data_IF_285269412620
#
_entry.id   IF_285269412620
#
_cell.length_a   1.000
_cell.length_b   1.000
_cell.length_c   1.000
_cell.angle_alpha   90.00
_cell.angle_beta   90.00
_cell.angle_gamma   90.00
#
_symmetry.space_group_name_H-M   'P 1'
#
loop_
_entity.id
_entity.type
_entity.pdbx_description
1 polymer ?
#
# COMPACT_ATOMS: atom_id res chain seq x y z
N UNK A 1 55.25 -73.25 29.41
CA UNK A 1 54.62 -72.52 28.32
C UNK A 1 54.16 -71.32 28.40
N UNK A 2 55.28 -70.33 28.35
CA UNK A 2 55.47 -68.83 28.33
C UNK A 2 54.64 -67.89 27.27
N UNK A 3 53.55 -67.45 27.38
CA UNK A 3 52.98 -66.33 26.03
C UNK A 3 53.50 -65.41 26.27
N UNK A 4 54.42 -65.24 25.09
CA UNK A 4 54.53 -63.47 24.97
C UNK A 4 53.59 -62.98 24.22
N UNK A 5 53.11 -61.56 25.37
CA UNK A 5 52.00 -60.87 24.75
C UNK A 5 53.05 -59.63 24.08
N UNK A 6 52.99 -59.90 22.74
CA UNK A 6 53.10 -58.91 22.18
C UNK A 6 52.03 -57.59 22.11
N UNK A 7 52.71 -56.54 23.04
CA UNK A 7 51.82 -55.01 22.47
C UNK A 7 52.00 -54.42 21.68
N UNK A 8 51.28 -54.00 20.89
CA UNK A 8 50.82 -53.51 19.35
C UNK A 8 51.49 -52.06 19.45
N UNK A 9 52.31 -51.50 18.32
CA UNK A 9 52.68 -49.99 18.54
C UNK A 9 51.85 -48.97 18.34
N UNK A 10 51.17 -48.12 19.17
CA UNK A 10 50.86 -46.95 19.11
C UNK A 10 51.20 -46.00 18.43
N UNK A 11 50.75 -45.45 16.89
CA UNK A 11 51.49 -44.85 16.43
C UNK A 11 50.46 -43.20 16.39
N UNK A 12 51.35 -42.32 17.40
CA UNK A 12 50.73 -41.45 17.52
C UNK A 12 51.22 -40.50 16.33
N UNK A 13 49.96 -40.25 15.37
CA UNK A 13 49.66 -39.46 14.51
C UNK A 13 49.68 -37.79 14.81
N UNK A 14 50.89 -36.86 15.03
CA UNK A 14 50.73 -35.85 15.18
C UNK A 14 49.75 -35.09 14.30
N UNK A 15 48.74 -34.61 14.26
CA UNK A 15 48.14 -33.04 13.54
C UNK A 15 49.45 -32.24 13.38
N UNK A 16 49.65 -31.93 11.94
CA UNK A 16 50.62 -31.22 11.83
C UNK A 16 50.09 -29.85 11.61
N UNK A 17 50.75 -28.81 12.31
CA UNK A 17 50.75 -27.52 12.52
C UNK A 17 49.88 -26.92 11.39
N UNK A 18 50.58 -27.26 9.88
CA UNK A 18 50.08 -27.06 8.62
C UNK A 18 48.29 -27.47 8.43
N UNK A 19 48.33 -28.18 8.80
CA UNK A 19 46.84 -28.70 9.11
C UNK A 19 45.68 -27.83 9.33
N UNK A 20 46.09 -27.75 10.66
CA UNK A 20 45.04 -26.98 11.37
C UNK A 20 44.99 -25.40 10.80
N UNK A 21 46.17 -24.95 10.52
CA UNK A 21 46.00 -23.53 9.67
C UNK A 21 45.24 -23.62 8.22
N UNK A 22 44.94 -24.73 7.68
CA UNK A 22 44.53 -24.68 6.46
C UNK A 22 43.31 -24.99 6.62
N UNK A 23 42.67 -25.52 8.10
CA UNK A 23 41.25 -25.48 8.76
C UNK A 23 40.94 -24.39 9.20
N UNK A 24 41.63 -23.54 9.45
CA UNK A 24 41.30 -21.93 9.75
C UNK A 24 41.17 -21.29 8.84
N UNK A 25 41.78 -21.10 7.34
CA UNK A 25 41.79 -20.74 6.74
C UNK A 25 40.64 -20.68 5.39
N UNK A 26 40.08 -22.21 5.47
CA UNK A 26 39.00 -22.02 4.96
C UNK A 26 37.47 -21.97 5.76
N UNK A 27 37.53 -21.72 7.19
CA UNK A 27 36.59 -21.05 7.90
C UNK A 27 36.42 -19.68 7.68
N UNK A 28 37.58 -18.84 7.60
CA UNK A 28 37.44 -17.59 7.61
C UNK A 28 37.14 -17.50 6.25
N UNK A 29 37.79 -17.75 5.46
CA UNK A 29 37.25 -17.90 3.75
C UNK A 29 35.73 -18.22 3.53
N UNK A 30 35.31 -19.32 4.13
CA UNK A 30 33.55 -19.22 4.27
C UNK A 30 32.75 -18.71 4.19
N UNK A 31 33.26 -17.51 5.98
CA UNK A 31 32.89 -17.00 6.52
C UNK A 31 32.36 -15.50 5.96
N UNK A 32 33.63 -15.04 5.41
CA UNK A 32 34.12 -14.11 4.38
C UNK A 32 32.76 -14.18 2.93
N UNK A 33 33.27 -15.68 2.72
CA UNK A 33 32.16 -15.36 1.34
C UNK A 33 31.12 -15.54 1.69
N UNK A 34 30.29 -15.94 2.44
CA UNK A 34 29.01 -16.39 3.13
C UNK A 34 28.56 -14.94 3.60
N UNK A 35 29.29 -14.24 3.96
CA UNK A 35 28.83 -12.16 4.29
C UNK A 35 29.29 -11.52 3.15
N UNK A 36 29.90 -11.89 2.33
CA UNK A 36 29.77 -11.39 0.89
C UNK A 36 28.33 -11.38 0.20
N UNK A 37 27.99 -12.92 -0.39
CA UNK A 37 27.34 -13.00 -0.85
C UNK A 37 25.94 -13.05 -0.78
N UNK A 38 25.66 -13.11 1.07
CA UNK A 38 25.01 -12.61 1.89
C UNK A 38 24.38 -10.91 1.83
N UNK A 39 24.91 -10.27 1.73
CA UNK A 39 25.23 -8.59 1.55
C UNK A 39 24.54 -8.64 -0.12
N UNK A 40 25.28 -9.61 -0.75
CA UNK A 40 25.00 -8.90 -2.81
C UNK A 40 23.41 -9.84 -3.11
N UNK A 41 22.85 -10.80 -1.99
CA UNK A 41 22.04 -11.68 -2.97
C UNK A 41 20.87 -11.27 -1.89
N UNK A 42 21.00 -10.89 -0.88
CA UNK A 42 19.71 -10.91 0.19
C UNK A 42 19.66 -9.65 0.19
N UNK A 43 19.62 -8.58 -0.87
CA UNK A 43 19.25 -7.55 -1.03
C UNK A 43 18.78 -6.69 0.18
N UNK A 44 19.63 -5.70 0.50
CA UNK A 44 18.74 -4.67 1.80
C UNK A 44 17.75 -3.55 1.07
N UNK A 45 16.39 -4.52 1.85
CA UNK A 45 14.77 -3.78 1.39
C UNK A 45 14.57 -2.77 2.26
N UNK A 46 14.60 -1.66 1.60
CA UNK A 46 14.26 0.10 2.43
C UNK A 46 12.75 -0.33 2.10
N UNK A 47 11.79 0.12 3.18
CA UNK A 47 10.15 0.69 2.89
C UNK A 47 10.26 2.14 3.32
N UNK A 48 9.59 2.47 2.22
CA UNK A 48 9.26 4.02 2.23
C UNK A 48 7.86 4.25 2.73
N UNK A 49 7.50 5.06 3.42
CA UNK A 49 5.67 5.50 3.84
C UNK A 49 5.52 6.82 3.48
N UNK A 50 4.65 6.86 2.47
CA UNK A 50 3.24 7.95 2.01
C UNK A 50 1.91 8.31 2.41
N UNK A 51 1.78 9.16 3.33
CA UNK A 51 0.68 9.66 3.62
C UNK A 51 -0.59 9.85 2.99
N UNK A 52 -1.64 9.78 2.62
CA UNK A 52 -2.59 10.59 2.36
C UNK A 52 -3.70 10.32 2.88
N UNK A 53 -4.56 11.84 2.95
CA UNK A 53 -5.80 11.85 3.47
C UNK A 53 -7.14 11.95 2.78
N UNK A 54 -8.02 11.12 3.00
CA UNK A 54 -8.93 11.64 2.02
C UNK A 54 -10.17 12.17 2.52
N UNK A 55 -10.79 13.01 2.29
CA UNK A 55 -12.06 13.91 1.74
C UNK A 55 -11.68 15.38 2.28
N UNK A 56 -12.38 16.25 2.27
CA UNK A 56 -11.77 17.93 2.50
C UNK A 56 -11.51 18.12 3.49
N UNK A 57 -10.41 18.69 4.12
CA UNK A 57 -10.30 18.91 5.17
C UNK A 57 -10.66 20.38 6.17
N UNK A 58 -11.56 21.13 5.37
CA UNK A 58 -12.33 22.14 6.09
C UNK A 58 -13.04 21.78 7.09
N UNK A 59 -12.94 22.89 8.12
CA UNK A 59 -13.97 22.80 9.59
C UNK A 59 -15.53 22.35 9.43
N UNK A 60 -15.69 23.32 8.04
CA UNK A 60 -17.11 23.19 7.79
C UNK A 60 -17.63 21.61 7.38
N UNK A 61 -17.03 21.05 6.15
CA UNK A 61 -16.87 19.36 6.33
C UNK A 61 -17.24 18.78 7.48
N UNK A 62 -15.75 18.56 8.26
CA UNK A 62 -15.90 18.23 9.22
C UNK A 62 -16.76 18.45 10.53
N UNK A 63 -18.23 19.55 10.20
CA UNK A 63 -18.91 19.38 11.36
C UNK A 63 -20.14 18.59 10.60
N UNK A 64 -19.84 18.63 9.88
CA UNK A 64 -21.41 17.12 8.88
C UNK A 64 -21.42 15.78 9.86
N UNK A 65 -22.52 15.69 10.07
CA UNK A 65 -22.72 14.39 10.56
C UNK A 65 -22.87 13.15 10.16
N UNK A 66 -21.65 12.11 10.43
CA UNK A 66 -21.43 10.93 9.65
C UNK A 66 -20.06 10.95 8.61
N UNK A 67 -19.64 12.70 9.04
CA UNK A 67 -18.15 12.77 7.67
C UNK A 67 -17.16 11.91 8.26
N UNK A 68 -17.07 11.96 9.31
CA UNK A 68 -15.87 10.76 9.69
C UNK A 68 -16.06 9.27 9.66
N UNK A 69 -17.22 8.58 9.70
CA UNK A 69 -17.83 7.38 8.78
C UNK A 69 -17.21 7.21 7.11
N UNK A 70 -17.79 8.26 6.79
CA UNK A 70 -18.30 8.26 4.95
C UNK A 70 -16.16 8.42 4.66
N UNK A 71 -15.63 8.96 5.21
CA UNK A 71 -13.98 9.11 5.05
C UNK A 71 -13.53 7.60 5.12
N UNK A 72 -13.58 7.32 6.45
CA UNK A 72 -12.83 6.18 6.99
C UNK A 72 -13.15 5.24 5.77
N UNK A 73 -14.79 4.96 5.42
CA UNK A 73 -15.04 4.13 4.01
C UNK A 73 -14.05 4.19 3.21
N UNK A 74 -14.10 5.39 2.47
CA UNK A 74 -13.78 5.89 1.43
C UNK A 74 -12.21 5.69 1.00
N UNK A 75 -11.66 5.63 2.19
CA UNK A 75 -10.03 5.34 2.62
C UNK A 75 -10.16 4.07 2.31
N UNK A 76 -10.49 2.97 3.54
CA UNK A 76 -10.45 1.82 2.93
C UNK A 76 -11.23 1.37 1.82
N UNK A 77 -12.54 2.02 0.72
CA UNK A 77 -12.25 1.49 -0.65
C UNK A 77 -11.13 1.97 -1.77
N UNK A 78 -10.56 2.50 -1.54
CA UNK A 78 -9.40 3.54 -2.45
C UNK A 78 -7.97 2.99 -1.70
N UNK A 79 -8.04 2.38 -0.68
CA UNK A 79 -6.43 1.30 -0.72
C UNK A 79 -6.74 0.16 -1.30
N UNK A 80 -7.78 -0.31 -1.73
CA UNK A 80 -7.57 -1.39 -2.50
C UNK A 80 -7.60 -1.16 -3.97
N UNK A 81 -8.12 0.08 -4.69
CA UNK A 81 -7.63 0.40 -5.64
C UNK A 81 -6.25 0.04 -6.54
N UNK A 82 -5.05 0.78 -5.01
CA UNK A 82 -3.89 0.30 -5.18
C UNK A 82 -3.58 -1.27 -5.44
N UNK A 83 -3.67 -2.20 -4.87
CA UNK A 83 -3.49 -3.32 -4.68
C UNK A 83 -4.20 -4.05 -5.74
N UNK A 84 -5.25 -3.77 -6.69
CA UNK A 84 -5.39 -3.82 -7.63
C UNK A 84 -4.88 -3.81 -9.15
N UNK A 85 -4.38 -2.57 -9.04
CA UNK A 85 -3.47 -1.01 -10.04
C UNK A 85 -2.24 -2.04 -10.07
N UNK A 86 -0.98 -2.36 -9.23
CA UNK A 86 -0.41 -2.92 -8.88
C UNK A 86 0.49 -3.94 -9.26
N UNK A 87 0.96 -4.19 -10.36
CA UNK A 87 1.42 -5.72 -10.51
C UNK A 87 2.61 -5.86 -9.86
N UNK A 88 2.77 -5.51 -8.97
CA UNK A 88 4.51 -5.39 -8.58
C UNK A 88 4.27 -5.79 -6.88
N UNK A 89 4.65 -6.75 -5.70
CA UNK A 89 4.18 -6.74 -4.53
C UNK A 89 4.98 -5.97 -3.51
N UNK A 90 6.13 -5.60 -4.46
CA UNK A 90 6.58 -4.05 -3.39
C UNK A 90 5.95 -2.99 -2.89
N UNK A 91 4.56 -3.26 -3.44
CA UNK A 91 3.68 -1.25 -3.43
C UNK A 91 2.63 -1.62 -2.96
N UNK A 92 2.23 -1.51 -1.46
CA UNK A 92 1.07 -1.82 -0.35
C UNK A 92 -0.16 -1.11 -0.18
N UNK A 93 -1.24 -0.81 -0.31
CA UNK A 93 -1.60 0.35 0.28
C UNK A 93 -2.97 -0.29 1.76
N UNK A 94 -3.05 0.39 2.36
CA UNK A 94 -3.58 0.40 3.82
C UNK A 94 -4.62 1.53 4.20
N UNK A 95 -5.70 1.17 4.60
CA UNK A 95 -6.17 2.44 5.24
C UNK A 95 -5.37 2.27 7.02
N UNK A 96 -5.11 3.70 7.60
CA UNK A 96 -5.56 3.20 8.67
C UNK A 96 -6.18 3.63 10.08
N UNK A 97 -6.42 2.39 10.63
CA UNK A 97 -7.75 1.86 11.69
C UNK A 97 -8.21 3.14 11.97
N UNK A 98 -9.31 3.99 11.87
CA UNK A 98 -9.97 4.85 12.62
C UNK A 98 -10.13 6.22 11.93
N UNK A 99 -8.93 6.57 11.16
CA UNK A 99 -8.49 7.78 10.45
C UNK A 99 -8.93 7.67 8.93
N UNK A 100 -9.19 8.36 8.36
CA UNK A 100 -9.33 8.68 6.68
C UNK A 100 -7.96 9.12 6.06
N UNK A 101 -7.04 8.66 6.66
CA UNK A 101 -5.94 8.28 5.99
C UNK A 101 -5.36 7.28 5.44
N UNK A 102 -4.92 7.05 4.58
CA UNK A 102 -4.44 5.81 3.85
C UNK A 102 -2.93 6.21 3.90
N UNK A 103 -2.42 4.58 3.99
CA UNK A 103 -0.99 4.64 4.49
C UNK A 103 -0.49 3.59 3.09
N UNK A 104 0.73 4.72 2.01
CA UNK A 104 0.98 3.80 0.90
C UNK A 104 2.67 3.60 1.39
N UNK A 105 2.37 2.41 0.85
CA UNK A 105 4.08 2.02 1.20
C UNK A 105 5.17 1.65 -0.15
N UNK A 106 6.06 1.63 -0.14
CA UNK A 106 6.53 0.89 -1.17
C UNK A 106 8.03 0.33 -1.05
N UNK A 107 8.34 -0.92 -1.51
CA UNK A 107 9.97 -1.43 -0.78
C UNK A 107 10.84 -1.38 -1.59
N UNK A 108 11.81 -1.17 -1.98
CA UNK A 108 13.00 -0.78 -2.96
C UNK A 108 14.40 -1.18 -2.39
N UNK A 109 15.62 -1.75 -3.07
CA UNK A 109 16.66 -1.43 -3.03
C UNK A 109 17.48 -0.56 -1.90
N UNK A 110 16.98 0.57 -2.39
CA UNK A 110 17.63 2.01 -1.30
C UNK A 110 16.39 2.59 -1.34
N UNK A 111 17.07 3.89 -0.49
CA UNK A 111 16.13 4.62 0.34
C UNK A 111 15.63 5.47 -0.76
N UNK A 112 16.11 5.86 -1.90
CA UNK A 112 15.70 7.32 -3.02
C UNK A 112 14.66 6.38 -4.11
N UNK A 113 15.07 5.09 -4.26
CA UNK A 113 14.14 4.49 -4.89
C UNK A 113 12.71 4.14 -4.53
N UNK A 114 12.87 3.52 -3.41
CA UNK A 114 11.55 3.44 -2.13
C UNK A 114 10.63 4.57 -1.91
N UNK A 115 11.42 5.49 -1.68
CA UNK A 115 10.64 7.13 -1.45
C UNK A 115 10.01 7.40 -2.66
N UNK A 116 10.62 7.15 -4.12
CA UNK A 116 9.87 7.61 -5.64
C UNK A 116 9.01 6.85 -5.89
N UNK A 117 8.97 4.97 -5.46
CA UNK A 117 7.53 4.26 -5.90
C UNK A 117 6.52 4.83 -4.72
N UNK A 118 7.32 5.11 -3.59
CA UNK A 118 5.75 5.54 -2.56
C UNK A 118 5.20 6.92 -3.13
N UNK A 119 5.79 7.65 -3.12
CA UNK A 119 5.51 9.05 -4.08
C UNK A 119 4.57 8.49 -5.27
N UNK A 120 5.72 8.09 -6.55
CA UNK A 120 4.57 7.70 -7.54
C UNK A 120 3.08 7.10 -7.39
N UNK A 121 2.96 5.74 -6.30
CA UNK A 121 2.26 5.56 -6.05
C UNK A 121 1.13 6.20 -5.30
N UNK A 122 1.47 6.88 -4.67
CA UNK A 122 0.54 8.31 -3.95
C UNK A 122 -0.07 8.90 -4.81
N UNK A 123 0.60 9.76 -5.76
CA UNK A 123 0.10 9.95 -7.24
C UNK A 123 -0.81 9.78 -7.91
N UNK A 124 -0.63 8.21 -8.18
CA UNK A 124 -1.42 6.93 -8.98
C UNK A 124 -2.58 7.00 -8.38
N UNK A 125 -2.66 7.02 -6.93
CA UNK A 125 -3.81 6.59 -6.41
C UNK A 125 -4.47 7.98 -6.44
N UNK A 126 -4.15 9.26 -5.75
CA UNK A 126 -4.55 10.41 -5.87
C UNK A 126 -5.53 10.28 -7.52
N UNK A 127 -4.77 10.35 -8.11
CA UNK A 127 -5.65 10.01 -10.07
C UNK A 127 -6.25 9.27 -9.97
N UNK A 128 -6.57 7.70 -9.57
CA UNK A 128 -7.37 6.88 -9.69
C UNK A 128 -8.59 7.15 -9.18
N UNK A 129 -8.18 7.55 -7.95
CA UNK A 129 -9.62 7.96 -6.72
C UNK A 129 -10.38 9.18 -7.51
N UNK A 130 -9.54 9.92 -8.15
CA UNK A 130 -10.45 11.49 -8.68
C UNK A 130 -11.08 10.87 -9.71
N UNK A 131 -10.41 9.96 -10.92
CA UNK A 131 -10.90 9.72 -11.99
C UNK A 131 -12.27 8.33 -11.32
N UNK A 132 -12.54 7.88 -10.19
CA UNK A 132 -13.73 6.40 -10.18
C UNK A 132 -14.24 7.63 -9.42
N UNK A 133 -14.34 8.56 -8.78
CA UNK A 133 -15.39 9.99 -8.70
C UNK A 133 -16.11 10.55 -9.22
N UNK A 134 -15.20 11.23 -10.45
CA UNK A 134 -15.81 11.98 -11.15
C UNK A 134 -16.70 11.00 -12.07
N UNK A 135 -16.43 9.77 -12.39
CA UNK A 135 -17.01 9.00 -12.82
C UNK A 135 -18.89 8.78 -12.20
N UNK A 136 -18.61 8.28 -10.80
CA UNK A 136 -19.83 8.38 -10.02
C UNK A 136 -20.65 9.84 -9.90
N UNK A 137 -19.38 10.36 -9.78
CA UNK A 137 -21.00 11.94 -9.41
C UNK A 137 -21.15 12.42 -10.97
N UNK A 138 -20.45 12.57 -11.83
CA UNK A 138 -20.94 13.00 -13.47
C UNK A 138 -22.51 11.98 -13.65
N UNK A 139 -22.00 10.94 -13.35
CA UNK A 139 -23.37 10.20 -13.68
C UNK A 139 -24.61 10.28 -12.63
N UNK A 140 -24.53 10.76 -11.53
CA UNK A 140 -25.30 11.20 -10.46
C UNK A 140 -25.90 12.10 -10.94
N UNK A 141 -25.00 13.40 -11.37
CA UNK A 141 -25.40 14.49 -11.55
C UNK A 141 -26.59 14.64 -13.03
N UNK A 142 -25.55 13.84 -13.86
CA UNK A 142 -26.49 13.42 -15.03
C UNK A 142 -28.36 12.81 -14.97
N UNK A 143 -27.92 11.65 -13.87
CA UNK A 143 -29.78 11.32 -13.91
C UNK A 143 -30.22 12.11 -13.24
N UNK A 144 -29.59 13.07 -12.13
CA UNK A 144 -30.79 13.99 -10.98
C UNK A 144 -31.17 15.49 -12.87
N UNK A 145 -30.21 15.68 -13.38
CA UNK A 145 -31.11 16.30 -14.42
C UNK A 145 -31.89 16.14 -15.53
N UNK A 146 -31.28 14.57 -15.99
CA UNK A 146 -32.21 13.85 -16.53
C UNK A 146 -33.62 13.64 -16.24
N UNK A 147 -34.01 13.41 -14.61
CA UNK A 147 -35.09 13.39 -13.74
C UNK A 147 -35.90 14.94 -13.33
N UNK A 148 -34.90 16.23 -13.27
CA UNK A 148 -35.66 16.98 -13.70
C UNK A 148 -36.49 17.82 -14.52
N UNK A 149 -35.57 17.14 -16.03
CA UNK A 149 -36.17 17.21 -17.40
C UNK A 149 -37.61 16.71 -17.39
N UNK A 150 -37.51 15.40 -17.22
CA UNK A 150 -38.70 15.20 -16.91
C UNK A 150 -39.62 14.68 -16.16
N UNK A 151 -39.77 15.61 -14.83
CA UNK A 151 -40.65 16.34 -14.23
C UNK A 151 -41.10 17.50 -15.26
N UNK A 152 -40.30 18.80 -15.43
CA UNK A 152 -40.50 19.78 -16.18
C UNK A 152 -41.53 19.51 -17.35
N UNK A 153 -41.58 18.76 -18.37
CA UNK A 153 -42.02 18.23 -19.58
C UNK A 153 -43.60 17.83 -19.01
N UNK A 154 -43.42 17.20 -17.66
CA UNK A 154 -44.90 16.22 -17.21
C UNK A 154 -45.62 17.49 -16.78
N UNK A 155 -44.78 18.33 -16.19
CA UNK A 155 -45.29 19.63 -15.61
C UNK A 155 -46.21 20.01 -16.44
N UNK A 156 -45.52 21.03 -18.00
CA UNK A 156 -46.15 21.44 -18.93
C UNK A 156 -46.79 21.17 -19.62
N UNK A 157 -46.78 19.99 -19.75
CA UNK A 157 -48.08 19.03 -20.86
C UNK A 157 -49.49 19.39 -19.01
N UNK A 158 -49.09 18.70 -18.14
CA UNK A 158 -50.26 19.06 -17.35
C UNK A 158 -51.07 20.77 -17.31
N UNK A 159 -50.04 21.77 -17.52
CA UNK A 159 -50.19 23.00 -17.74
C UNK A 159 -50.54 23.52 -18.64
N UNK A 160 -50.43 22.91 -19.79
CA UNK A 160 -51.20 22.84 -21.06
C UNK A 160 -52.54 21.80 -21.41
N UNK A 161 -52.70 20.51 -20.32
CA UNK A 161 -54.35 20.25 -20.67
C UNK A 161 -55.22 21.51 -19.54
N UNK A 162 -53.92 22.07 -18.35
CA UNK A 162 -55.16 22.13 -17.44
C UNK A 162 -56.19 23.54 -18.33
N UNK A 163 -55.24 24.51 -19.11
CA UNK A 163 -55.45 25.56 -19.72
C UNK A 163 -56.74 25.72 -20.42
N UNK A 164 -57.63 24.65 -20.99
CA UNK A 164 -58.72 24.56 -21.17
C UNK A 164 -59.81 24.30 -19.98
N UNK A 165 -59.59 24.21 -18.83
CA UNK A 165 -60.14 23.72 -17.40
C UNK A 165 -60.62 25.11 -16.74
N UNK A 166 -61.17 24.85 -15.78
CA UNK A 166 -61.17 26.47 -14.91
C UNK A 166 -59.76 26.60 -14.22
N UNK A 167 -60.26 27.93 -14.58
CA UNK A 167 -59.03 29.39 -14.04
C UNK A 167 -58.06 28.41 -12.73
N UNK A 168 -58.48 28.04 -11.66
CA UNK A 168 -57.95 27.49 -10.78
C UNK A 168 -57.09 26.38 -10.87
N UNK A 169 -57.52 25.43 -11.50
CA UNK A 169 -56.72 24.70 -11.88
C UNK A 169 -55.56 24.70 -13.21
N UNK A 170 -55.72 25.44 -13.77
CA UNK A 170 -54.88 26.51 -14.87
C UNK A 170 -53.87 26.86 -13.86
N UNK A 171 -54.08 27.69 -13.01
CA UNK A 171 -53.08 28.43 -12.69
C UNK A 171 -52.27 27.73 -11.43
N UNK A 172 -53.07 26.51 -10.90
CA UNK A 172 -52.04 25.62 -10.17
C UNK A 172 -50.88 24.71 -10.68
N UNK A 173 -51.54 24.33 -12.21
CA UNK A 173 -50.49 23.87 -13.37
C UNK A 173 -49.63 24.34 -13.40
N UNK A 174 -49.78 25.21 -13.72
CA UNK A 174 -48.72 26.63 -14.09
C UNK A 174 -47.99 26.93 -12.83
N UNK A 175 -48.36 27.07 -11.93
CA UNK A 175 -47.07 27.18 -10.81
C UNK A 175 -46.18 25.68 -10.30
N UNK A 176 -46.82 24.40 -10.76
CA UNK A 176 -46.17 23.61 -10.16
C UNK A 176 -44.92 23.27 -12.00
N UNK A 177 -45.60 23.67 -12.81
CA UNK A 177 -44.32 23.86 -14.10
C UNK A 177 -42.95 25.25 -13.87
N UNK A 178 -43.44 26.42 -12.78
CA UNK A 178 -42.28 26.97 -12.84
C UNK A 178 -41.26 26.71 -12.03
N UNK A 179 -41.60 25.75 -10.59
CA UNK A 179 -41.54 25.05 -9.71
C UNK A 179 -40.27 24.04 -10.68
N UNK A 180 -41.22 23.31 -11.58
CA UNK A 180 -40.08 22.33 -11.65
C UNK A 180 -39.17 22.91 -13.28
N UNK A 181 -39.21 24.15 -13.83
CA UNK A 181 -37.98 24.88 -14.17
C UNK A 181 -37.20 24.97 -13.28
N UNK A 182 -37.52 25.73 -12.38
CA UNK A 182 -36.62 26.39 -11.03
C UNK A 182 -35.38 24.82 -10.77
N UNK A 183 -35.97 24.08 -10.51
CA UNK A 183 -35.41 22.51 -10.22
C UNK A 183 -34.53 21.83 -11.26
N UNK A 184 -34.92 22.23 -12.67
CA UNK A 184 -33.77 21.89 -13.53
C UNK A 184 -32.59 23.00 -13.73
N UNK A 185 -33.12 24.41 -13.35
CA UNK A 185 -31.88 25.57 -13.48
C UNK A 185 -31.25 24.93 -12.57
N UNK A 186 -31.50 24.78 -10.85
CA UNK A 186 -30.76 24.53 -10.07
C UNK A 186 -30.00 23.16 -10.40
N UNK A 187 -30.56 22.24 -11.11
CA UNK A 187 -29.59 21.16 -11.55
C UNK A 187 -28.73 21.27 -12.05
N UNK A 188 -28.82 22.36 -12.84
CA UNK A 188 -28.08 22.75 -14.14
C UNK A 188 -27.02 23.59 -13.41
N UNK A 189 -27.30 24.43 -12.49
CA UNK A 189 -26.37 25.26 -11.91
C UNK A 189 -25.38 24.27 -11.40
N UNK A 190 -25.61 23.08 -10.63
CA UNK A 190 -25.24 21.93 -9.40
C UNK A 190 -24.11 21.15 -10.64
N UNK A 191 -24.36 20.80 -11.70
CA UNK A 191 -23.89 20.69 -12.58
C UNK A 191 -22.43 21.68 -13.42
N UNK A 192 -23.17 22.46 -13.35
CA UNK A 192 -21.56 23.61 -13.78
C UNK A 192 -20.86 23.76 -12.65
N UNK A 193 -20.99 24.02 -11.28
CA UNK A 193 -20.74 24.34 -10.53
C UNK A 193 -19.79 23.11 -10.01
N UNK A 194 -20.34 21.37 -10.32
CA UNK A 194 -19.22 20.15 -9.89
C UNK A 194 -18.28 20.22 -10.97
N UNK A 195 -18.48 20.72 -12.03
CA UNK A 195 -17.90 21.17 -13.42
C UNK A 195 -16.45 21.96 -12.78
N UNK A 196 -17.13 23.23 -12.59
CA UNK A 196 -16.20 23.94 -12.20
C UNK A 196 -15.13 23.28 -10.99
N UNK A 197 -15.84 22.99 -10.13
CA UNK A 197 -14.77 22.31 -8.96
C UNK A 197 -13.89 21.24 -9.48
N UNK A 198 -14.81 20.23 -10.36
CA UNK A 198 -13.77 18.94 -10.66
C UNK A 198 -12.29 19.98 -11.20
N UNK A 199 -12.77 20.81 -12.12
CA UNK A 199 -11.56 21.35 -12.84
C UNK A 199 -10.71 22.28 -11.93
N UNK A 200 -10.97 22.84 -10.40
CA UNK A 200 -10.34 23.50 -9.73
C UNK A 200 -9.59 22.82 -8.08
N UNK A 201 -10.51 21.82 -7.90
CA UNK A 201 -10.22 20.27 -6.67
C UNK A 201 -9.55 19.40 -7.13
N UNK A 202 -8.39 18.96 -6.99
CA UNK A 202 -8.03 17.75 -6.27
C UNK A 202 -9.02 16.43 -6.04
N UNK A 203 -9.62 15.77 -6.07
CA UNK A 203 -10.71 15.23 -5.90
C UNK A 203 -10.73 14.53 -4.22
N UNK A 204 -10.76 15.33 -3.25
CA UNK A 204 -10.74 15.21 -2.14
C UNK A 204 -9.57 13.88 -1.54
N UNK A 205 -8.96 13.64 -2.05
CA UNK A 205 -7.10 13.11 -1.64
C UNK A 205 -6.30 14.00 -1.74
N UNK A 206 -5.80 14.12 -0.71
CA UNK A 206 -4.55 15.03 -0.63
C UNK A 206 -3.34 14.21 -0.43
N UNK A 207 -2.14 14.72 -0.21
CA UNK A 207 -1.00 14.08 0.54
C UNK A 207 -0.48 14.62 1.34
N UNK A 208 -0.80 14.27 2.56
CA UNK A 208 -0.35 14.70 4.13
C UNK A 208 1.08 14.87 4.45
N UNK A 209 1.79 13.83 4.05
CA UNK A 209 2.88 13.32 4.22
C UNK A 209 3.73 12.63 3.51
N UNK A 210 4.98 13.60 2.22
CA UNK A 210 5.54 12.60 1.53
C UNK A 210 6.17 11.55 2.17
N UNK A 211 6.67 10.39 1.22
CA UNK A 211 7.20 9.10 1.53
C UNK A 211 8.48 9.41 2.60
N UNK A 212 8.45 8.45 3.42
CA UNK A 212 9.83 9.06 4.50
C UNK A 212 10.31 6.85 4.58
N UNK A 213 11.16 6.80 4.76
CA UNK A 213 11.47 5.63 5.43
C UNK A 213 11.49 5.49 6.52
N UNK A 214 10.48 4.29 6.62
CA UNK A 214 10.12 3.91 7.94
C UNK A 214 10.77 2.63 8.72
N UNK A 215 11.24 2.03 7.41
CA UNK A 215 11.53 0.57 8.13
C UNK A 215 13.08 0.03 6.90
N UNK A 216 14.15 0.03 7.71
CA UNK A 216 15.24 -0.76 7.20
C UNK A 216 14.78 -2.53 7.63
N UNK A 217 14.50 -2.84 6.85
CA UNK A 217 14.99 -4.14 7.30
C UNK A 217 16.17 -4.87 7.61
N UNK A 218 16.32 -4.68 8.97
CA UNK A 218 18.56 -5.39 8.77
C UNK A 218 17.99 -6.97 8.21
N UNK A 219 18.92 -6.96 7.48
CA UNK A 219 19.03 -7.85 6.32
C UNK A 219 19.40 -9.62 7.20
N UNK A 220 17.53 -10.10 7.00
CA UNK A 220 17.40 -11.55 7.90
C UNK A 220 18.54 -12.56 7.15
N UNK A 221 19.68 -12.16 5.96
CA UNK A 221 20.75 -12.86 5.97
C UNK A 221 21.70 -12.60 7.15
N UNK A 222 21.96 -11.56 7.60
CA UNK A 222 22.97 -11.29 8.76
C UNK A 222 23.27 -12.48 9.98
N UNK A 223 21.48 -12.76 10.26
CA UNK A 223 20.66 -13.65 11.14
C UNK A 223 21.11 -15.42 10.42
N UNK A 224 20.42 -15.18 9.46
CA UNK A 224 20.87 -16.53 8.92
C UNK A 224 22.50 -17.01 8.30
N UNK A 225 23.04 -15.43 8.16
CA UNK A 225 24.66 -16.09 7.86
C UNK A 225 25.27 -16.40 8.89
N UNK A 226 25.18 -16.11 10.44
CA UNK A 226 25.57 -15.61 11.47
C UNK A 226 25.13 -17.09 11.97
N UNK A 227 23.73 -17.85 11.74
CA UNK A 227 23.42 -19.09 12.06
C UNK A 227 24.37 -20.71 10.89
N UNK A 228 24.52 -19.73 9.83
CA UNK A 228 25.15 -21.03 8.79
C UNK A 228 26.45 -20.66 9.08
N UNK A 229 27.41 -19.66 9.70
CA UNK A 229 28.17 -19.77 9.55
C UNK A 229 28.61 -20.25 11.27
N UNK A 230 27.62 -20.29 12.09
CA UNK A 230 27.67 -20.65 13.68
C UNK A 230 27.78 -22.47 13.44
N UNK A 231 26.99 -22.87 12.81
CA UNK A 231 26.50 -24.55 12.22
C UNK A 231 27.79 -25.16 12.02
N UNK A 232 28.53 -24.72 10.92
CA UNK A 232 30.19 -24.73 10.36
C UNK A 232 31.26 -24.73 11.51
N UNK A 233 30.87 -23.80 12.23
CA UNK A 233 32.09 -23.98 13.15
C UNK A 233 31.69 -24.73 14.30
N UNK A 234 30.52 -24.96 14.76
CA UNK A 234 30.20 -26.17 15.28
C UNK A 234 30.54 -27.71 15.15
N UNK A 235 29.80 -27.94 13.73
CA UNK A 235 30.49 -29.11 13.45
C UNK A 235 31.71 -29.01 13.40
N UNK A 236 32.71 -28.12 12.84
CA UNK A 236 33.83 -28.52 12.79
C UNK A 236 34.63 -28.51 14.64
N UNK A 237 34.08 -28.27 15.09
CA UNK A 237 34.40 -28.32 16.70
C UNK A 237 34.37 -29.91 17.05
N UNK A 238 32.72 -29.90 16.37
CA UNK A 238 32.74 -31.26 17.07
C UNK A 238 33.35 -32.76 16.31
N UNK A 239 33.75 -32.17 15.35
CA UNK A 239 34.11 -33.08 14.52
C UNK A 239 35.85 -33.63 15.11
N UNK A 240 36.57 -31.96 15.68
CA UNK A 240 37.95 -31.82 16.60
C UNK A 240 37.96 -32.44 17.55
N UNK A 241 36.85 -32.89 18.25
CA UNK A 241 36.51 -33.37 19.59
C UNK A 241 36.11 -34.67 19.45
N UNK A 242 35.47 -34.91 18.51
CA UNK A 242 35.36 -36.83 17.95
C UNK A 242 37.39 -37.15 17.65
N UNK A 243 38.05 -36.11 16.68
CA UNK A 243 39.38 -36.60 16.75
C UNK A 243 40.00 -36.95 17.92
N UNK A 244 39.73 -35.52 18.92
CA UNK A 244 40.36 -35.63 19.83
C UNK A 244 40.55 -36.84 20.85
N UNK A 245 38.82 -37.47 20.67
CA UNK A 245 38.73 -38.54 22.47
C UNK A 245 39.23 -39.89 21.25
N UNK A 246 39.33 -40.31 20.11
CA UNK A 246 39.72 -41.17 19.62
C UNK A 246 41.09 -41.28 19.43
N UNK A 247 42.04 -40.42 19.91
CA UNK A 247 43.17 -40.54 20.39
C UNK A 247 43.73 -40.99 21.76
N UNK A 248 42.58 -40.88 22.48
CA UNK A 248 42.97 -41.10 23.88
C UNK A 248 42.35 -42.34 24.35
#
# INVERSE_FOLDING_TARGET
MSVDLSSPPTTRHRLSVPTLLFFLVLVVAGAAGGAYAGLRYLGTSVTAESRLVVGDQSVRAQSVPGYALATQQLASTYSRLIGSAAADDSITASPIPDSAIIRVRATAPDDAAAIAAANEAAVNLIETANKARGQEEDDALAQAYLRAQTELQTAQTRATAAATGPAAAAGEAAGQAALAQVRVDAAAESVRDNLRASLSNSAGVTVVSEAVVTDTAAPRAALLGAFAGGAGVALLLAAGVVLARARR
#
